data_IF_336971949705
#
_entry.id   IF_336971949705
#
_cell.length_a   1.000
_cell.length_b   1.000
_cell.length_c   1.000
_cell.angle_alpha   90.00
_cell.angle_beta   90.00
_cell.angle_gamma   90.00
#
_symmetry.space_group_name_H-M   'P 1'
#
loop_
_entity.id
_entity.type
_entity.pdbx_description
1 polymer ?
#
# COMPACT_ATOMS: atom_id res chain seq x y z
N UNK A 1 3.46 -9.67 7.36
CA UNK A 1 2.53 -8.55 6.83
C UNK A 1 2.21 -7.89 5.44
N UNK A 2 0.81 -7.57 5.32
CA UNK A 2 0.43 -8.06 3.67
C UNK A 2 0.00 -6.09 3.63
N UNK A 3 0.13 -6.50 2.31
CA UNK A 3 -0.04 -4.90 1.05
C UNK A 3 0.43 -4.00 2.12
N UNK A 4 -0.16 -2.67 2.26
CA UNK A 4 0.76 -1.64 2.55
C UNK A 4 0.70 -1.77 4.33
N UNK A 5 0.60 -2.94 5.27
CA UNK A 5 0.76 -3.37 6.53
C UNK A 5 2.51 -3.86 6.12
N UNK A 6 2.61 -4.04 5.09
CA UNK A 6 4.36 -4.66 5.17
C UNK A 6 5.01 -3.35 4.92
N UNK A 7 4.56 -2.86 4.07
CA UNK A 7 5.48 -1.28 3.74
C UNK A 7 5.67 -0.30 4.94
N UNK A 8 5.00 -0.29 6.16
CA UNK A 8 4.64 -0.25 6.72
C UNK A 8 5.56 -0.83 7.96
N UNK A 9 5.26 -2.00 8.33
CA UNK A 9 6.27 -2.98 8.83
C UNK A 9 7.84 -2.93 8.64
N UNK A 10 8.44 -2.75 7.39
CA UNK A 10 10.02 -2.74 6.84
C UNK A 10 9.71 -1.67 7.15
N UNK A 11 9.40 -0.47 6.95
CA UNK A 11 9.45 1.15 7.66
C UNK A 11 10.19 1.37 9.56
N UNK A 12 9.10 0.28 10.01
CA UNK A 12 9.01 -0.17 11.20
C UNK A 12 10.13 -1.01 11.68
N UNK A 13 10.49 -1.71 11.21
CA UNK A 13 12.04 -2.58 11.65
C UNK A 13 13.20 -1.88 11.40
N UNK A 14 13.23 -1.11 10.26
CA UNK A 14 14.21 -0.08 9.96
C UNK A 14 13.86 1.18 10.96
N UNK A 15 13.40 1.81 11.11
CA UNK A 15 13.25 3.11 12.47
C UNK A 15 13.97 2.00 13.84
N UNK A 16 13.14 1.21 14.06
CA UNK A 16 13.66 0.03 15.12
C UNK A 16 15.32 -0.49 15.66
N UNK A 17 15.49 -1.13 14.30
CA UNK A 17 17.17 -0.96 14.00
C UNK A 17 17.87 0.68 14.30
N UNK A 18 17.66 1.47 13.79
CA UNK A 18 18.16 2.90 14.05
C UNK A 18 18.20 3.57 15.51
N UNK A 19 17.18 3.18 16.47
CA UNK A 19 17.06 3.34 17.60
C UNK A 19 17.84 2.58 18.44
N UNK A 20 18.44 1.60 18.11
CA UNK A 20 18.85 -0.26 18.61
C UNK A 20 17.88 -0.40 19.90
N UNK A 21 16.75 -0.99 18.87
CA UNK A 21 15.44 -1.32 19.18
C UNK A 21 15.46 -3.06 18.60
N UNK A 22 16.04 -3.41 17.63
CA UNK A 22 15.93 -3.66 16.18
C UNK A 22 15.62 -5.35 16.82
N UNK A 23 16.47 -5.49 17.56
CA UNK A 23 16.19 -6.88 18.77
C UNK A 23 15.24 -8.01 19.00
N UNK A 24 13.92 -6.99 19.30
CA UNK A 24 12.39 -6.70 19.16
C UNK A 24 12.18 -7.83 18.25
N UNK A 25 12.16 -7.58 16.98
CA UNK A 25 12.08 -8.25 15.87
C UNK A 25 12.88 -9.51 15.40
N UNK A 26 11.83 -11.09 15.50
CA UNK A 26 12.94 -12.18 15.27
C UNK A 26 13.05 -12.61 14.02
N UNK A 27 11.75 -12.23 12.91
CA UNK A 27 11.94 -12.60 11.83
C UNK A 27 10.30 -11.45 11.33
N UNK A 28 10.82 -10.97 9.94
CA UNK A 28 9.85 -10.83 9.28
C UNK A 28 9.22 -11.41 8.52
N UNK A 29 7.96 -11.04 7.38
CA UNK A 29 7.43 -12.14 6.69
C UNK A 29 6.59 -10.62 5.83
N UNK A 30 7.01 -10.37 4.68
CA UNK A 30 6.24 -9.52 3.58
C UNK A 30 5.48 -10.26 2.66
N UNK A 31 4.29 -10.09 2.36
CA UNK A 31 3.01 -10.62 1.74
C UNK A 31 2.66 -9.19 0.50
N UNK A 32 2.95 -9.89 -0.50
CA UNK A 32 1.90 -8.89 -1.83
C UNK A 32 2.27 -7.59 -1.39
N UNK A 33 3.77 -7.21 -0.80
CA UNK A 33 4.37 -5.96 -0.31
C UNK A 33 4.52 -4.55 -1.55
N UNK A 34 4.99 -3.90 -1.33
CA UNK A 34 6.08 -3.40 -2.45
C UNK A 34 6.69 -2.21 -1.23
N UNK A 35 7.81 -2.79 -1.43
CA UNK A 35 9.30 -1.46 -0.65
C UNK A 35 9.98 -0.70 -1.82
N UNK A 36 10.06 -1.05 -2.66
CA UNK A 36 10.36 -0.42 -4.17
C UNK A 36 9.26 -0.46 -4.77
N UNK A 37 8.81 1.21 -5.24
CA UNK A 37 7.98 1.08 -5.94
C UNK A 37 7.97 1.79 -7.65
N UNK A 38 8.94 1.82 -8.24
CA UNK A 38 9.75 2.25 -9.30
C UNK A 38 8.66 1.54 -9.75
N UNK A 39 8.11 0.31 -10.35
CA UNK A 39 7.10 -0.04 -10.92
C UNK A 39 6.20 -0.90 -9.87
N UNK A 40 5.05 -0.01 -9.70
CA UNK A 40 4.09 -0.04 -8.52
C UNK A 40 2.90 -0.61 -9.45
N UNK A 41 2.88 -1.31 -10.88
CA UNK A 41 1.94 -1.78 -11.31
C UNK A 41 0.82 -0.41 -12.34
N UNK A 42 -0.63 -0.99 -12.73
CA UNK A 42 -1.55 -0.09 -13.03
C UNK A 42 -1.76 0.84 -12.49
N UNK A 43 -1.45 1.37 -11.19
CA UNK A 43 -1.75 2.21 -10.24
C UNK A 43 -1.18 3.26 -10.79
N UNK A 44 0.30 2.83 -10.92
CA UNK A 44 1.49 4.16 -11.86
C UNK A 44 1.11 4.63 -13.04
N UNK A 45 0.38 4.26 -13.73
CA UNK A 45 -0.36 4.87 -14.83
C UNK A 45 -1.31 5.98 -14.40
N UNK A 46 -2.15 5.85 -12.96
CA UNK A 46 -3.41 6.85 -12.71
C UNK A 46 -2.55 8.17 -11.66
N UNK A 47 -1.20 8.20 -11.58
CA UNK A 47 -0.91 8.52 -10.59
C UNK A 47 0.10 9.84 -11.41
N UNK A 48 0.02 10.70 -11.74
CA UNK A 48 0.56 12.17 -12.06
C UNK A 48 0.39 13.23 -10.97
N UNK A 49 1.39 14.05 -11.18
CA UNK A 49 1.29 15.66 -10.08
C UNK A 49 -0.46 16.28 -10.36
N UNK A 50 -1.04 16.70 -11.22
CA UNK A 50 -2.43 17.11 -11.06
C UNK A 50 -3.03 16.12 -11.03
N UNK A 51 -3.13 15.23 -11.00
CA UNK A 51 -4.60 14.26 -10.37
C UNK A 51 -3.69 14.11 -8.81
N UNK A 52 -2.26 14.04 -8.16
CA UNK A 52 -2.10 13.91 -6.95
C UNK A 52 -2.58 15.29 -6.30
N UNK A 53 -2.40 16.24 -6.61
CA UNK A 53 -2.87 18.00 -6.03
C UNK A 53 -4.04 18.09 -6.25
N UNK A 54 -4.96 17.47 -7.00
CA UNK A 54 -6.56 17.31 -7.00
C UNK A 54 -6.92 16.37 -6.12
N UNK A 55 -6.44 15.48 -5.52
CA UNK A 55 -6.56 14.40 -4.31
C UNK A 55 -6.49 14.88 -2.90
N UNK A 56 -5.09 16.07 -2.72
CA UNK A 56 -4.49 16.55 -1.70
C UNK A 56 -5.52 17.69 -1.20
N UNK A 57 -5.93 18.11 -2.44
CA UNK A 57 -7.06 19.70 -2.13
C UNK A 57 -8.41 19.24 -1.67
N UNK A 58 -8.91 18.04 -2.06
CA UNK A 58 -10.09 17.43 -1.87
C UNK A 58 -9.71 17.48 -0.39
N UNK A 59 -8.61 16.06 0.09
CA UNK A 59 -8.96 15.87 1.30
C UNK A 59 -8.33 16.89 2.23
N UNK A 60 -7.65 17.92 1.72
CA UNK A 60 -7.59 19.28 2.63
C UNK A 60 -8.65 19.78 3.13
N UNK A 61 -9.55 19.74 2.51
CA UNK A 61 -10.96 19.94 2.76
C UNK A 61 -11.70 19.13 3.19
N UNK A 62 -11.59 17.84 3.35
CA UNK A 62 -12.18 17.00 3.94
C UNK A 62 -11.92 16.64 5.06
N UNK A 63 -10.61 16.56 5.52
CA UNK A 63 -9.95 15.99 6.36
C UNK A 63 -9.28 14.47 6.60
N UNK A 64 -10.04 13.64 5.67
CA UNK A 64 -9.66 12.29 5.60
C UNK A 64 -9.92 11.97 4.17
N UNK A 65 -10.02 10.49 3.47
CA UNK A 65 -10.27 9.60 2.67
C UNK A 65 -11.07 9.16 3.08
N UNK A 66 -12.41 9.10 2.04
CA UNK A 66 -13.18 8.45 2.18
C UNK A 66 -13.19 6.95 1.78
N UNK A 67 -13.29 5.96 2.80
CA UNK A 67 -12.86 4.06 2.21
C UNK A 67 -13.14 3.99 0.93
N UNK A 68 -14.93 4.47 0.34
CA UNK A 68 -15.72 4.12 0.06
C UNK A 68 -15.05 4.32 -1.71
N UNK A 69 -14.28 5.48 -1.78
CA UNK A 69 -13.21 6.11 -2.88
C UNK A 69 -11.64 5.09 -3.08
N UNK A 70 -11.50 4.65 -1.91
CA UNK A 70 -10.52 3.46 -2.30
C UNK A 70 -10.88 2.26 -3.00
N UNK A 71 -11.89 1.98 -1.95
CA UNK A 71 -12.64 0.21 -2.99
C UNK A 71 -13.04 0.77 -3.99
N UNK A 72 -13.45 1.58 -4.37
CA UNK A 72 -14.24 1.58 -5.78
C UNK A 72 -12.42 2.18 -7.14
N UNK A 73 -11.38 2.25 -6.77
CA UNK A 73 -10.24 2.25 -7.36
C UNK A 73 -9.86 1.18 -7.22
N UNK A 74 -9.99 0.54 -6.58
CA UNK A 74 -9.54 -1.09 -6.22
C UNK A 74 -10.29 -2.24 -7.14
N UNK A 75 -11.74 -2.06 -7.01
CA UNK A 75 -12.65 -2.24 -8.02
C UNK A 75 -11.97 -2.51 -9.45
N UNK A 76 -11.79 -0.85 -9.52
CA UNK A 76 -11.20 -0.84 -10.97
C UNK A 76 -9.93 -1.12 -11.50
N UNK A 77 -9.43 -1.09 -10.42
CA UNK A 77 -7.62 -1.46 -10.51
C UNK A 77 -7.35 -3.24 -10.41
N UNK A 78 -8.56 -3.71 -10.20
CA UNK A 78 -8.33 -5.51 -10.02
C UNK A 78 -10.18 -6.10 -10.61
N UNK A 79 -9.96 -4.94 -11.63
CA UNK A 79 -11.38 -5.86 -12.73
C UNK A 79 -10.65 -7.04 -13.06
N UNK A 80 -9.51 -7.16 -13.82
CA UNK A 80 -9.31 -8.73 -14.22
C UNK A 80 -9.28 -9.96 -13.38
N UNK A 81 -8.61 -9.89 -12.27
CA UNK A 81 -8.14 -10.58 -11.02
C UNK A 81 -9.58 -10.93 -10.77
N UNK A 82 -10.42 -9.95 -10.24
CA UNK A 82 -11.90 -10.00 -9.65
C UNK A 82 -12.99 -10.55 -10.79
N UNK A 83 -13.16 -9.72 -11.60
CA UNK A 83 -14.10 -10.66 -12.70
C UNK A 83 -13.92 -11.55 -13.49
N UNK A 84 -12.59 -11.21 -14.28
CA UNK A 84 -12.39 -12.71 -15.67
C UNK A 84 -11.54 -13.49 -14.96
N UNK A 85 -11.01 -13.67 -13.63
CA UNK A 85 -10.52 -15.24 -13.70
C UNK A 85 -11.87 -15.80 -12.93
N UNK A 86 -12.88 -14.33 -12.68
CA UNK A 86 -14.05 -15.84 -12.14
C UNK A 86 -14.50 -16.22 -13.18
N UNK A 87 -15.42 -15.78 -14.48
CA UNK A 87 -15.20 -15.51 -15.61
C UNK A 87 -14.64 -16.80 -16.45
N UNK A 88 -13.85 -17.47 -16.08
CA UNK A 88 -12.57 -18.46 -17.12
C UNK A 88 -12.97 -19.21 -16.02
N UNK A 89 -12.58 -19.15 -14.39
CA UNK A 89 -12.96 -20.27 -13.61
C UNK A 89 -14.54 -20.73 -14.25
N UNK A 90 -15.26 -19.91 -13.76
CA UNK A 90 -16.96 -20.55 -13.52
C UNK A 90 -17.57 -20.98 -14.91
N UNK A 91 -17.29 -20.09 -16.18
CA UNK A 91 -17.86 -20.04 -17.21
C UNK A 91 -16.64 -21.09 -18.27
N UNK A 92 -15.50 -20.98 -18.43
CA UNK A 92 -14.72 -21.78 -19.34
C UNK A 92 -14.78 -23.22 -18.68
N UNK A 93 -14.80 -23.53 -17.38
CA UNK A 93 -13.94 -24.61 -16.69
C UNK A 93 -15.19 -24.84 -15.95
N UNK A 94 -15.96 -24.67 -15.70
CA UNK A 94 -16.93 -24.72 -14.89
C UNK A 94 -16.67 -24.80 -13.20
N UNK A 95 -16.05 -24.71 -12.73
CA UNK A 95 -15.61 -24.53 -11.45
C UNK A 95 -17.01 -24.23 -10.78
N UNK A 96 -16.86 -24.20 -9.50
CA UNK A 96 -18.17 -23.87 -7.94
C UNK A 96 -17.26 -22.43 -8.12
N UNK A 97 -18.06 -21.54 -8.23
CA UNK A 97 -18.08 -19.74 -7.60
C UNK A 97 -16.94 -19.81 -5.94
N UNK A 98 -16.22 -19.65 -6.40
CA UNK A 98 -15.17 -19.08 -4.65
C UNK A 98 -16.25 -18.52 -4.06
N UNK A 99 -16.01 -18.62 -2.75
CA UNK A 99 -17.17 -17.96 -1.64
C UNK A 99 -17.58 -16.03 -1.69
N UNK A 100 -18.63 -15.53 -1.52
CA UNK A 100 -18.66 -14.01 -1.85
C UNK A 100 -18.19 -13.39 -0.93
N UNK A 101 -17.32 -14.35 0.59
CA UNK A 101 -16.76 -13.23 1.59
C UNK A 101 -15.57 -12.23 1.22
N UNK A 102 -14.78 -12.35 0.28
CA UNK A 102 -13.74 -11.52 -0.29
C UNK A 102 -14.40 -10.29 -0.66
N UNK A 103 -15.59 -10.55 -1.39
CA UNK A 103 -16.24 -8.85 -2.17
C UNK A 103 -16.92 -8.28 -0.62
N UNK A 104 -17.07 -9.10 0.17
CA UNK A 104 -17.78 -8.48 1.20
C UNK A 104 -16.92 -7.50 2.17
N UNK A 105 -15.38 -8.02 2.36
CA UNK A 105 -14.17 -7.62 2.69
C UNK A 105 -14.01 -6.34 1.84
N UNK A 106 -14.13 -6.87 0.92
CA UNK A 106 -13.46 -5.36 -0.05
C UNK A 106 -14.53 -4.12 -0.15
N UNK A 107 -15.86 -4.21 0.21
CA UNK A 107 -16.69 -3.62 0.31
C UNK A 107 -16.97 -2.92 1.59
N UNK A 108 -16.20 -3.55 2.71
CA UNK A 108 -15.76 -2.71 4.01
C UNK A 108 -14.90 -2.01 4.05
N UNK A 109 -14.80 -0.59 3.68
CA UNK A 109 -13.91 0.05 3.31
C UNK A 109 -13.38 1.14 4.62
N UNK A 110 -12.06 1.44 5.01
CA UNK A 110 -11.85 2.09 6.05
C UNK A 110 -11.65 3.82 5.51
N UNK A 111 -11.79 4.78 6.54
CA UNK A 111 -11.42 6.08 5.79
C UNK A 111 -9.55 6.14 6.37
N UNK A 112 -8.74 6.81 5.81
CA UNK A 112 -7.54 7.30 5.91
C UNK A 112 -7.10 8.74 6.70
N UNK A 113 -7.03 9.15 7.15
CA UNK A 113 -6.46 10.50 7.71
C UNK A 113 -5.71 11.06 6.58
N UNK A 114 -6.04 12.28 6.36
CA UNK A 114 -5.97 13.21 4.40
C UNK A 114 -3.87 13.07 5.04
N UNK A 115 -3.32 13.44 5.63
CA UNK A 115 -2.34 13.77 5.75
C UNK A 115 -1.09 12.40 5.49
N UNK A 116 -2.01 11.10 6.06
CA UNK A 116 -1.44 9.82 5.69
C UNK A 116 -1.54 9.87 4.53
N UNK A 117 -2.43 9.44 4.03
CA UNK A 117 -2.85 8.85 2.58
C UNK A 117 -1.89 9.91 1.55
N UNK A 118 -1.96 11.26 1.45
CA UNK A 118 -1.46 12.72 0.69
C UNK A 118 0.13 12.31 0.58
N UNK A 119 1.16 11.91 2.03
CA UNK A 119 2.04 11.73 2.10
C UNK A 119 2.82 10.10 1.14
N UNK A 120 2.01 9.36 1.80
CA UNK A 120 1.96 7.89 1.06
C UNK A 120 1.80 7.88 -0.50
N UNK A 121 1.17 8.61 -1.06
CA UNK A 121 0.95 8.72 -2.62
C UNK A 121 2.54 9.58 -2.81
N UNK A 122 2.92 10.52 -2.40
CA UNK A 122 3.49 11.19 -2.99
C UNK A 122 5.09 10.84 -2.47
N UNK A 123 5.09 10.25 -1.59
CA UNK A 123 6.71 9.77 -1.35
C UNK A 123 7.01 8.80 -1.59
N UNK A 124 6.32 7.69 -1.08
CA UNK A 124 6.01 6.12 -2.33
C UNK A 124 6.31 5.83 -3.74
N UNK A 125 4.37 6.30 -4.09
CA UNK A 125 3.92 6.17 -5.25
C UNK A 125 4.56 6.99 -6.62
N UNK A 126 4.71 7.97 -6.05
CA UNK A 126 5.77 9.61 -6.95
C UNK A 126 7.04 9.45 -6.85
N UNK A 127 7.58 9.63 -6.06
CA UNK A 127 9.18 9.66 -5.49
C UNK A 127 9.89 8.37 -5.31
N UNK A 128 8.91 7.51 -4.89
CA UNK A 128 9.95 6.08 -4.35
C UNK A 128 10.87 6.49 -3.37
N UNK A 129 11.03 7.61 -2.45
CA UNK A 129 11.42 7.56 -1.14
C UNK A 129 11.66 6.16 -0.40
N UNK A 130 11.16 5.54 0.10
CA UNK A 130 11.78 4.34 0.93
C UNK A 130 12.82 3.67 0.73
N UNK A 131 13.33 3.34 -1.20
CA UNK A 131 14.56 2.57 -1.48
C UNK A 131 15.45 3.62 -0.81
N UNK A 132 15.51 5.02 -1.11
CA UNK A 132 16.22 5.89 -0.68
C UNK A 132 16.66 5.82 0.49
N UNK A 133 18.45 5.68 1.30
CA UNK A 133 18.83 6.48 2.41
C UNK A 133 18.60 7.31 2.88
N UNK A 134 17.37 7.18 3.74
CA UNK A 134 17.42 8.77 4.79
C UNK A 134 16.02 9.37 3.42
N UNK A 135 15.70 8.73 2.49
CA UNK A 135 14.37 9.39 1.90
C UNK A 135 13.32 9.73 2.53
N UNK A 136 13.07 9.00 3.84
CA UNK A 136 11.89 9.21 5.04
C UNK A 136 12.62 9.60 5.89
N UNK A 137 11.65 10.30 6.91
CA UNK A 137 12.18 10.39 8.60
C UNK A 137 11.00 9.61 9.05
N UNK A 138 11.24 9.14 10.11
CA UNK A 138 9.63 8.55 11.29
C UNK A 138 10.79 9.23 12.99
N UNK A 139 9.64 10.07 13.38
CA UNK A 139 10.01 10.66 14.43
C UNK A 139 11.43 11.08 15.33
N UNK A 140 12.03 11.80 13.64
CA UNK A 140 13.60 12.85 13.58
C UNK A 140 14.35 11.68 12.99
N UNK A 141 14.18 10.24 12.81
CA UNK A 141 14.69 8.89 12.44
C UNK A 141 14.88 8.66 11.16
N UNK A 142 15.81 9.05 10.11
CA UNK A 142 15.92 8.89 9.01
C UNK A 142 15.93 7.30 8.59
N UNK A 143 15.32 6.75 7.23
CA UNK A 143 15.02 5.19 7.39
C UNK A 143 15.83 4.91 6.06
N UNK A 144 16.73 4.05 6.69
CA UNK A 144 17.34 3.15 5.64
C UNK A 144 17.27 1.62 5.72
N UNK A 145 15.77 0.58 4.60
CA UNK A 145 15.74 0.18 5.05
C UNK A 145 17.32 -1.40 4.54
N UNK A 146 18.56 -0.86 4.07
CA UNK A 146 20.00 -1.87 4.41
C UNK A 146 20.19 -1.85 5.60
N UNK A 147 19.84 -0.83 6.49
CA UNK A 147 20.42 -1.03 7.85
C UNK A 147 19.67 -2.81 8.88
N UNK A 148 18.42 -3.12 7.99
CA UNK A 148 17.78 -4.22 8.92
C UNK A 148 18.73 -5.48 8.31
N UNK A 149 18.87 -6.02 9.30
CA UNK A 149 19.34 -7.43 9.86
C UNK A 149 18.50 -8.42 10.28
N UNK A 150 17.17 -8.26 10.75
CA UNK A 150 16.06 -9.18 10.87
C UNK A 150 15.93 -10.18 9.53
N UNK A 151 16.34 -11.62 9.81
CA UNK A 151 15.71 -12.25 8.56
C UNK A 151 14.63 -12.24 8.19
N UNK A 152 14.28 -11.82 7.02
CA UNK A 152 12.66 -11.73 6.15
C UNK A 152 12.79 -12.05 4.98
#
# INVERSE_FOLDING_TARGET
SYCVGGTLAAATVAYLTSTRRGRRIKSATYMTTLQDFRDPGEIGAFLSEPVLSGIEAQMARDGYLDGRVMAFSFNLLRENDLFWSFYISNYLKGDVPAPFDLLYWNTDGTNLPAATHGWYLRHMYMENKLVEPGGIELDGVKIDLRKISTPS
#
